data_IF_079773273885
#
_entry.id   IF_079773273885
#
_cell.length_a   1.000
_cell.length_b   1.000
_cell.length_c   1.000
_cell.angle_alpha   90.00
_cell.angle_beta   90.00
_cell.angle_gamma   90.00
#
_symmetry.space_group_name_H-M   'P 1'
#
loop_
_entity.id
_entity.type
_entity.pdbx_description
1 polymer ?
#
# COMPACT_ATOMS: atom_id res chain seq x y z
N UNK A 1 18.28 -34.87 32.65
CA UNK A 1 16.85 -35.32 33.26
C UNK A 1 15.92 -35.98 31.75
N UNK A 2 16.09 -37.21 31.79
CA UNK A 2 15.18 -37.88 30.88
C UNK A 2 13.51 -37.83 30.80
N UNK A 3 12.84 -37.28 29.94
CA UNK A 3 11.53 -36.87 30.12
C UNK A 3 10.65 -37.64 30.35
N UNK A 4 9.82 -37.57 31.64
CA UNK A 4 8.68 -38.20 31.98
C UNK A 4 7.62 -38.19 31.44
N UNK A 5 7.32 -37.32 30.17
CA UNK A 5 5.94 -37.29 29.95
C UNK A 5 6.16 -38.26 28.66
N UNK A 6 4.57 -39.17 29.34
CA UNK A 6 5.08 -41.20 28.47
C UNK A 6 3.99 -40.84 26.86
N UNK A 7 3.49 -39.15 26.59
CA UNK A 7 2.95 -39.02 25.54
C UNK A 7 3.78 -38.84 23.90
N UNK A 8 5.47 -38.43 24.70
CA UNK A 8 5.71 -37.81 23.50
C UNK A 8 7.39 -38.49 23.66
N UNK A 9 7.25 -39.13 24.87
CA UNK A 9 8.48 -40.06 24.91
C UNK A 9 8.78 -41.43 25.17
N UNK A 10 8.54 -42.48 23.56
CA UNK A 10 8.42 -43.58 24.11
C UNK A 10 9.65 -44.72 25.25
N UNK A 11 10.63 -43.71 25.30
CA UNK A 11 11.57 -44.38 26.37
C UNK A 11 11.39 -44.16 27.97
N UNK A 12 9.98 -43.64 28.34
CA UNK A 12 9.42 -42.75 29.58
C UNK A 12 9.76 -43.79 30.35
N UNK A 13 10.26 -44.31 31.46
CA UNK A 13 10.24 -45.02 32.44
C UNK A 13 8.54 -45.10 33.09
N UNK A 14 7.83 -44.30 32.55
CA UNK A 14 6.40 -44.03 32.90
C UNK A 14 5.33 -44.60 31.77
N UNK A 15 5.97 -45.28 30.57
CA UNK A 15 5.44 -45.57 29.38
C UNK A 15 5.55 -46.92 29.25
N UNK A 16 4.69 -47.52 30.36
CA UNK A 16 4.04 -49.16 30.82
C UNK A 16 2.98 -49.44 29.58
N UNK A 17 2.08 -48.94 28.98
CA UNK A 17 1.27 -49.48 28.24
C UNK A 17 1.25 -48.56 26.89
N UNK A 18 2.45 -47.76 26.34
CA UNK A 18 2.95 -47.31 25.18
C UNK A 18 1.55 -46.33 24.70
N UNK A 19 1.81 -44.95 26.02
CA UNK A 19 1.06 -44.45 26.01
C UNK A 19 1.47 -43.03 25.14
N UNK A 20 2.56 -43.48 23.64
CA UNK A 20 3.22 -42.37 22.64
C UNK A 20 1.27 -42.22 21.77
N UNK A 21 1.01 -40.70 21.83
CA UNK A 21 0.12 -40.15 21.19
C UNK A 21 0.69 -39.38 20.15
N UNK A 22 0.81 -39.78 18.98
CA UNK A 22 0.86 -39.20 17.90
C UNK A 22 1.18 -37.64 17.79
N UNK A 23 -0.40 -36.70 17.87
CA UNK A 23 -0.89 -35.68 18.07
C UNK A 23 -0.29 -34.45 19.39
N UNK A 24 0.53 -35.77 19.94
CA UNK A 24 0.73 -34.79 21.29
C UNK A 24 1.83 -34.32 21.28
N UNK A 25 2.18 -32.81 22.33
CA UNK A 25 3.39 -32.14 22.57
C UNK A 25 3.16 -31.68 23.69
N UNK A 26 4.40 -31.95 24.25
CA UNK A 26 4.66 -31.10 25.85
C UNK A 26 3.49 -31.62 26.99
N UNK A 27 3.45 -30.79 28.01
CA UNK A 27 4.17 -29.81 28.68
C UNK A 27 4.93 -30.32 30.14
N UNK A 28 4.00 -30.90 31.11
CA UNK A 28 4.72 -30.87 31.96
C UNK A 28 3.54 -32.01 33.11
N UNK A 29 4.79 -32.87 33.39
CA UNK A 29 4.49 -34.17 34.22
C UNK A 29 4.34 -33.21 35.98
N UNK A 30 3.57 -33.82 36.60
CA UNK A 30 3.64 -33.56 38.64
C UNK A 30 2.89 -34.86 38.99
N UNK A 31 4.09 -34.80 40.18
CA UNK A 31 3.55 -35.84 41.42
C UNK A 31 3.55 -35.47 42.73
N UNK A 32 3.08 -35.16 43.35
CA UNK A 32 2.80 -35.66 44.92
C UNK A 32 1.65 -36.12 45.70
N UNK A 33 2.46 -36.91 46.47
CA UNK A 33 1.43 -37.94 47.57
C UNK A 33 0.07 -36.91 47.72
N UNK A 34 -0.14 -35.99 47.44
CA UNK A 34 -1.37 -34.94 48.39
C UNK A 34 -2.17 -34.74 46.85
N UNK A 35 -1.66 -34.66 45.69
CA UNK A 35 -2.06 -34.32 44.50
C UNK A 35 -2.39 -35.15 43.60
N UNK A 36 -1.47 -36.66 43.75
CA UNK A 36 -1.94 -37.67 42.65
C UNK A 36 -1.28 -37.50 41.64
N UNK A 37 -1.05 -38.12 40.28
CA UNK A 37 -0.57 -37.97 38.88
C UNK A 37 -1.52 -36.56 38.02
N UNK A 38 0.16 -35.92 37.61
CA UNK A 38 -1.17 -35.05 37.10
C UNK A 38 -0.27 -34.82 35.76
N UNK A 39 -1.14 -33.97 34.79
CA UNK A 39 -0.76 -33.86 33.65
C UNK A 39 -1.10 -32.45 32.88
N UNK A 40 -0.44 -31.62 32.23
CA UNK A 40 -0.81 -31.09 31.09
C UNK A 40 -0.02 -30.94 30.24
N UNK A 41 -0.70 -31.22 29.32
CA UNK A 41 0.00 -31.74 27.71
C UNK A 41 -0.99 -30.90 26.75
N UNK A 42 -0.71 -30.63 25.25
CA UNK A 42 -0.92 -30.34 24.32
C UNK A 42 -1.11 -31.06 23.47
N UNK A 43 -2.46 -31.49 22.64
CA UNK A 43 -2.03 -32.30 21.28
C UNK A 43 -2.61 -31.32 19.98
N UNK A 44 -2.22 -31.45 18.79
CA UNK A 44 -3.11 -31.03 17.50
C UNK A 44 -3.33 -31.79 16.33
N UNK A 45 -4.24 -31.79 16.17
CA UNK A 45 -5.04 -33.21 14.34
C UNK A 45 -6.08 -31.87 14.32
N UNK A 46 -6.26 -31.90 12.85
CA UNK A 46 -7.13 -31.46 11.73
C UNK A 46 -7.70 -30.12 12.17
N UNK A 47 -5.93 -29.03 11.75
CA UNK A 47 -5.82 -27.84 12.36
C UNK A 47 -6.88 -27.32 13.87
N UNK A 48 -7.25 -28.50 14.33
CA UNK A 48 -7.71 -28.41 16.03
C UNK A 48 -6.35 -28.17 17.01
N UNK A 49 -6.50 -27.34 18.09
CA UNK A 49 -4.92 -27.09 18.41
C UNK A 49 -5.62 -27.28 20.29
N UNK A 50 -5.76 -28.73 21.10
CA UNK A 50 -5.64 -28.35 22.64
C UNK A 50 -5.23 -28.69 23.20
N UNK A 51 -5.60 -27.97 24.57
CA UNK A 51 -4.66 -28.22 26.21
C UNK A 51 -5.26 -29.25 26.97
N UNK A 52 -5.13 -30.32 27.09
CA UNK A 52 -5.68 -31.39 28.17
C UNK A 52 -4.70 -31.28 29.46
N UNK A 53 -5.79 -30.87 30.61
CA UNK A 53 -4.88 -30.62 32.18
C UNK A 53 -5.95 -31.29 32.82
N UNK A 54 -5.29 -33.15 33.51
CA UNK A 54 -5.60 -33.96 34.51
C UNK A 54 -4.89 -33.77 35.59
N UNK A 55 -5.79 -33.99 36.73
CA UNK A 55 -5.15 -33.90 37.98
C UNK A 55 -5.76 -34.82 38.70
N UNK A 56 -5.19 -35.14 39.90
CA UNK A 56 -5.10 -36.35 40.67
C UNK A 56 -5.47 -37.62 40.44
N UNK A 57 -5.25 -37.88 39.06
CA UNK A 57 -5.20 -39.37 38.38
C UNK A 57 -4.73 -40.21 39.23
N UNK A 58 -4.99 -41.59 39.61
CA UNK A 58 -3.98 -42.56 40.16
C UNK A 58 -3.06 -43.27 39.35
N UNK A 59 -1.93 -44.31 39.91
CA UNK A 59 -0.99 -44.68 39.49
C UNK A 59 -0.20 -45.62 40.28
N UNK A 60 0.84 -45.90 39.87
CA UNK A 60 1.35 -46.48 41.23
C UNK A 60 2.08 -46.32 42.71
N UNK A 61 2.32 -44.97 42.82
CA UNK A 61 2.90 -44.32 43.90
C UNK A 61 1.65 -43.68 44.83
N UNK A 62 0.29 -43.86 44.36
CA UNK A 62 -0.80 -43.32 45.30
C UNK A 62 -2.01 -44.46 44.86
N UNK A 63 -1.98 -45.11 44.13
CA UNK A 63 -3.45 -46.11 43.87
C UNK A 63 -2.32 -47.58 43.94
N UNK A 64 -1.09 -47.90 43.53
CA UNK A 64 -0.56 -49.57 43.37
C UNK A 64 -1.22 -50.07 42.35
N UNK A 65 -1.87 -49.34 41.10
CA UNK A 65 -1.54 -49.57 39.90
C UNK A 65 -0.66 -49.77 39.21
N UNK A 66 -0.22 -50.90 38.25
CA UNK A 66 0.51 -50.68 37.03
C UNK A 66 0.02 -50.08 35.80
N UNK A 67 -0.62 -48.79 36.10
CA UNK A 67 -1.22 -48.08 34.73
C UNK A 67 -1.16 -46.31 35.48
N UNK A 68 -1.04 -45.71 34.57
CA UNK A 68 -0.46 -44.19 34.60
C UNK A 68 -2.06 -43.61 34.08
N UNK A 69 -2.98 -43.15 35.03
CA UNK A 69 -4.13 -42.31 34.19
C UNK A 69 -3.96 -41.41 33.62
N UNK A 70 -3.16 -40.28 34.34
CA UNK A 70 -2.83 -39.10 34.19
C UNK A 70 -2.56 -38.96 32.56
N UNK A 71 -1.85 -40.46 31.60
CA UNK A 71 -1.49 -40.36 30.17
C UNK A 71 -3.34 -41.22 29.27
N UNK A 72 -3.55 -42.16 29.98
CA UNK A 72 -4.54 -42.90 29.43
C UNK A 72 -5.75 -41.47 29.41
N UNK A 73 -6.30 -40.70 30.48
CA UNK A 73 -7.28 -39.81 30.48
C UNK A 73 -6.97 -38.51 29.39
N UNK A 74 -6.04 -38.05 29.44
CA UNK A 74 -5.58 -37.00 28.18
C UNK A 74 -5.99 -37.45 27.44
N UNK A 75 -5.50 -38.78 27.07
CA UNK A 75 -5.73 -39.42 25.25
C UNK A 75 -7.30 -39.39 25.15
N UNK A 76 -7.79 -40.19 26.38
CA UNK A 76 -9.47 -39.89 26.29
C UNK A 76 -9.77 -38.81 25.76
N UNK A 77 -10.07 -37.51 26.88
CA UNK A 77 -10.04 -36.45 26.38
C UNK A 77 -10.07 -35.67 25.21
N UNK A 78 -8.69 -36.19 24.33
CA UNK A 78 -7.73 -35.66 23.24
C UNK A 78 -9.00 -36.14 22.36
N UNK A 79 -9.08 -37.32 22.30
CA UNK A 79 -10.08 -38.15 21.18
C UNK A 79 -11.34 -37.90 21.22
N UNK A 80 -11.91 -37.55 22.63
CA UNK A 80 -13.38 -37.18 22.37
C UNK A 80 -13.20 -35.62 22.17
N UNK A 81 -12.45 -34.98 22.45
CA UNK A 81 -12.47 -33.66 21.39
C UNK A 81 -12.81 -33.57 19.96
N UNK A 82 -11.63 -34.29 19.67
CA UNK A 82 -11.19 -34.19 18.31
C UNK A 82 -12.47 -35.19 17.46
N UNK A 83 -13.21 -35.96 18.18
CA UNK A 83 -14.39 -36.95 17.85
C UNK A 83 -15.34 -35.94 17.44
N UNK A 84 -15.62 -35.64 18.64
CA UNK A 84 -16.98 -34.69 18.90
C UNK A 84 -17.32 -32.87 18.55
N UNK A 85 -15.89 -32.58 18.29
CA UNK A 85 -15.82 -31.04 17.95
C UNK A 85 -15.20 -30.79 16.88
N UNK A 86 -15.68 -29.57 15.93
CA UNK A 86 -14.78 -29.28 14.43
C UNK A 86 -14.88 -28.04 14.53
N UNK A 87 -14.32 -26.90 13.80
CA UNK A 87 -13.67 -25.62 13.27
C UNK A 87 -14.55 -25.82 12.34
N UNK A 88 -15.56 -24.70 12.41
CA UNK A 88 -16.68 -24.42 11.58
C UNK A 88 -17.11 -22.96 10.80
N UNK A 89 -17.26 -22.76 10.02
CA UNK A 89 -17.00 -21.61 9.45
C UNK A 89 -18.61 -21.07 9.48
N UNK A 90 -18.91 -20.46 10.17
CA UNK A 90 -20.68 -20.01 10.55
C UNK A 90 -20.35 -18.92 9.70
N UNK A 91 -19.74 -17.81 9.36
CA UNK A 91 -20.36 -16.77 8.42
C UNK A 91 -18.96 -16.93 7.69
N UNK A 92 -18.77 -16.86 6.25
CA UNK A 92 -17.99 -16.58 5.45
C UNK A 92 -17.47 -14.57 5.12
N UNK A 93 -16.25 -14.57 4.79
CA UNK A 93 -15.87 -13.45 4.35
C UNK A 93 -16.43 -13.09 2.67
N UNK A 94 -16.79 -14.23 2.23
CA UNK A 94 -17.19 -14.14 0.29
C UNK A 94 -18.41 -13.41 0.60
N UNK A 95 -19.25 -13.61 1.50
CA UNK A 95 -20.75 -13.36 1.51
C UNK A 95 -21.36 -12.29 2.09
N UNK A 96 -22.42 -11.61 1.21
CA UNK A 96 -23.18 -10.57 2.32
C UNK A 96 -24.12 -11.23 3.44
N UNK A 97 -23.89 -10.35 4.04
CA UNK A 97 -24.85 -10.83 5.32
C UNK A 97 -26.11 -10.54 4.88
N UNK A 98 -26.56 -10.16 3.73
CA UNK A 98 -28.16 -9.45 3.62
C UNK A 98 -28.40 -8.11 4.20
N UNK A 99 -27.28 -7.70 4.91
CA UNK A 99 -27.63 -6.22 5.76
C UNK A 99 -26.82 -5.13 4.67
N UNK A 100 -27.63 -4.07 5.21
CA UNK A 100 -27.07 -2.95 4.38
C UNK A 100 -26.80 -1.45 5.12
N UNK A 101 -26.12 -1.16 5.10
CA UNK A 101 -25.97 0.41 5.92
C UNK A 101 -26.49 1.79 5.12
N UNK A 102 -27.46 2.61 5.58
CA UNK A 102 -27.81 3.28 4.86
C UNK A 102 -26.41 4.36 4.95
N UNK A 103 -26.40 5.20 3.13
CA UNK A 103 -25.30 5.90 2.95
C UNK A 103 -25.75 7.33 2.54
N UNK A 104 -25.20 8.47 3.08
CA UNK A 104 -25.86 9.66 2.78
C UNK A 104 -24.99 10.22 1.37
N UNK A 105 -25.73 11.17 0.44
CA UNK A 105 -24.91 11.70 -0.90
C UNK A 105 -24.62 10.48 -1.80
N UNK A 106 -24.68 9.38 -1.83
CA UNK A 106 -24.17 7.90 -2.24
C UNK A 106 -24.88 7.83 -3.40
N UNK A 107 -24.16 7.90 -4.92
CA UNK A 107 -24.62 7.10 -5.89
C UNK A 107 -25.64 6.06 -6.18
N UNK A 108 -26.61 6.13 -6.82
CA UNK A 108 -27.77 4.92 -7.02
C UNK A 108 -28.70 4.51 -5.45
N UNK A 109 -28.32 3.87 -5.39
CA UNK A 109 -29.59 3.07 -4.10
C UNK A 109 -29.16 3.71 -2.70
N UNK A 110 -28.35 4.64 -2.53
CA UNK A 110 -27.83 4.81 -1.07
C UNK A 110 -28.08 4.02 -0.18
N UNK A 111 -26.83 2.57 -0.35
CA UNK A 111 -26.94 1.87 0.69
C UNK A 111 -25.37 1.05 0.47
N UNK A 112 -25.19 0.63 1.16
CA UNK A 112 -23.47 0.05 1.24
C UNK A 112 -23.86 -1.23 1.81
N UNK A 113 -23.40 -2.76 1.05
CA UNK A 113 -23.90 -4.40 1.40
C UNK A 113 -22.73 -4.38 1.90
N UNK A 114 -23.14 -4.94 3.17
CA UNK A 114 -21.85 -5.08 4.20
C UNK A 114 -21.73 -6.99 4.69
N UNK A 115 -20.42 -7.09 4.73
CA UNK A 115 -19.91 -8.50 4.40
C UNK A 115 -18.49 -8.46 5.78
N UNK A 116 -18.47 -9.68 6.18
CA UNK A 116 -17.65 -9.85 7.46
C UNK A 116 -15.99 -9.11 6.65
N UNK A 117 -15.36 -9.12 7.75
CA UNK A 117 -14.20 -8.89 7.27
C UNK A 117 -12.98 -9.86 6.96
N UNK A 118 -13.24 -11.12 7.59
CA UNK A 118 -12.63 -12.21 7.87
C UNK A 118 -13.57 -13.18 8.18
N UNK A 119 -13.03 -14.54 7.87
CA UNK A 119 -14.10 -15.65 7.78
C UNK A 119 -14.68 -15.85 9.76
N UNK A 120 -15.27 -16.01 10.05
CA UNK A 120 -15.86 -16.62 11.37
C UNK A 120 -15.85 -18.17 11.18
N UNK A 121 -14.53 -18.53 12.23
CA UNK A 121 -14.50 -20.03 12.58
C UNK A 121 -14.74 -20.21 14.01
N UNK A 122 -15.64 -21.02 14.24
CA UNK A 122 -15.88 -21.03 15.56
C UNK A 122 -15.51 -22.98 15.93
N UNK A 123 -15.03 -22.96 17.20
CA UNK A 123 -14.92 -24.40 17.77
C UNK A 123 -16.65 -25.39 18.20
N UNK A 124 -17.17 -25.85 17.42
CA UNK A 124 -18.53 -26.46 17.58
C UNK A 124 -18.67 -27.88 17.42
N UNK A 125 -19.50 -28.35 18.45
CA UNK A 125 -20.17 -29.82 18.40
C UNK A 125 -20.10 -29.67 16.47
N UNK A 126 -20.03 -31.17 16.23
CA UNK A 126 -19.98 -31.49 14.93
C UNK A 126 -21.57 -31.85 14.15
N UNK A 127 -22.17 -32.01 15.40
CA UNK A 127 -23.73 -32.60 15.32
C UNK A 127 -24.54 -31.11 15.02
N UNK A 128 -24.09 -29.93 15.93
CA UNK A 128 -24.55 -28.57 15.35
C UNK A 128 -24.32 -27.97 14.18
N UNK A 129 -25.52 -27.37 13.78
CA UNK A 129 -25.92 -26.59 12.19
C UNK A 129 -25.55 -25.14 12.02
N UNK A 130 -25.01 -24.74 11.69
CA UNK A 130 -24.66 -23.25 11.58
C UNK A 130 -25.85 -22.71 11.24
N UNK A 131 -26.81 -22.74 11.14
CA UNK A 131 -28.09 -22.17 11.03
C UNK A 131 -29.08 -21.78 12.59
N UNK A 132 -28.45 -21.89 13.15
CA UNK A 132 -28.29 -21.70 15.04
C UNK A 132 -27.41 -20.54 15.18
N UNK A 133 -27.04 -19.70 13.96
CA UNK A 133 -26.50 -18.84 14.22
C UNK A 133 -26.33 -17.50 13.95
N UNK A 134 -27.25 -16.53 15.13
CA UNK A 134 -27.36 -15.28 14.87
C UNK A 134 -26.39 -14.26 14.61
N UNK A 135 -26.70 -13.14 14.06
CA UNK A 135 -25.61 -12.19 13.81
C UNK A 135 -26.02 -10.91 13.75
N UNK A 136 -26.00 -10.10 15.14
CA UNK A 136 -26.44 -8.67 15.07
C UNK A 136 -25.13 -8.02 14.60
N UNK A 137 -25.54 -6.65 13.69
CA UNK A 137 -25.18 -6.04 13.37
C UNK A 137 -25.44 -4.73 13.96
N UNK A 138 -23.89 -4.00 13.58
CA UNK A 138 -23.97 -2.62 14.60
C UNK A 138 -23.39 -1.85 13.74
N UNK A 139 -24.01 -0.93 13.70
CA UNK A 139 -23.13 0.28 12.58
C UNK A 139 -22.18 0.82 13.62
N UNK A 140 -21.33 1.50 13.46
CA UNK A 140 -20.32 2.62 14.23
C UNK A 140 -20.51 4.13 14.01
N UNK A 141 -21.58 4.25 13.04
CA UNK A 141 -21.89 5.59 12.78
C UNK A 141 -23.77 5.84 12.39
N UNK A 142 -24.67 6.40 12.88
CA UNK A 142 -26.10 6.06 12.20
C UNK A 142 -26.10 7.16 10.76
N UNK A 143 -25.22 8.08 10.68
CA UNK A 143 -25.34 8.85 9.34
C UNK A 143 -23.61 8.42 9.02
N UNK A 144 -23.27 7.95 7.36
CA UNK A 144 -22.47 7.59 6.78
C UNK A 144 -22.28 8.29 5.72
N UNK A 145 -22.06 9.02 5.23
CA UNK A 145 -21.41 9.97 4.08
C UNK A 145 -20.76 9.07 2.72
N UNK A 146 -21.22 9.31 1.36
CA UNK A 146 -20.26 8.82 0.58
C UNK A 146 -18.80 10.04 -0.37
N UNK A 147 -17.71 9.62 -0.33
CA UNK A 147 -17.41 8.28 -1.10
C UNK A 147 -17.25 7.38 -0.09
N UNK A 148 -17.21 6.03 -0.16
CA UNK A 148 -16.90 4.82 1.11
C UNK A 148 -16.37 3.43 -0.15
N UNK A 149 -14.95 3.77 -0.30
CA UNK A 149 -14.16 2.39 -0.67
C UNK A 149 -15.10 1.21 -0.22
N UNK A 150 -14.74 0.09 -1.05
CA UNK A 150 -15.06 -1.28 -0.81
C UNK A 150 -13.99 -1.45 0.44
N UNK A 151 -14.05 -2.83 1.36
CA UNK A 151 -13.38 -3.25 2.44
C UNK A 151 -13.56 -1.82 3.91
N UNK A 152 -14.15 -1.06 3.67
CA UNK A 152 -14.18 0.10 4.72
C UNK A 152 -15.17 -0.24 5.71
N UNK A 153 -14.57 -0.34 7.21
CA UNK A 153 -15.13 -0.92 8.65
C UNK A 153 -16.34 0.10 8.74
N UNK A 154 -17.10 -0.56 8.74
CA UNK A 154 -18.60 0.30 8.80
C UNK A 154 -19.11 0.01 10.36
N UNK A 155 -19.12 -0.90 10.64
CA UNK A 155 -19.68 -1.26 12.03
C UNK A 155 -19.08 -2.46 12.38
N UNK A 156 -19.49 -3.42 13.12
CA UNK A 156 -19.15 -4.49 13.98
C UNK A 156 -20.50 -5.46 13.85
N UNK A 157 -20.47 -6.62 13.81
CA UNK A 157 -21.92 -7.74 14.20
C UNK A 157 -20.72 -8.65 15.53
N UNK A 158 -22.23 -8.77 16.21
CA UNK A 158 -21.50 -10.05 17.69
C UNK A 158 -22.95 -10.91 16.75
N UNK A 159 -21.80 -12.13 17.46
CA UNK A 159 -21.94 -13.50 16.92
C UNK A 159 -22.51 -14.41 18.05
N UNK A 160 -24.17 -14.61 17.68
CA UNK A 160 -25.04 -15.52 19.12
C UNK A 160 -25.22 -16.74 18.34
N UNK A 161 -24.91 -17.96 19.77
CA UNK A 161 -25.45 -19.44 19.49
C UNK A 161 -26.18 -19.41 20.50
N UNK A 162 -27.58 -20.05 20.31
CA UNK A 162 -28.36 -20.16 21.55
C UNK A 162 -28.48 -19.26 23.07
N UNK A 163 -28.11 -17.53 22.19
CA UNK A 163 -28.31 -16.43 23.01
C UNK A 163 -26.91 -16.57 23.60
N UNK A 164 -26.20 -16.74 23.55
CA UNK A 164 -24.25 -17.57 24.02
C UNK A 164 -24.19 -16.28 23.22
N UNK A 165 -23.10 -15.53 23.55
CA UNK A 165 -22.08 -14.62 22.79
C UNK A 165 -21.04 -15.09 22.59
N UNK A 166 -20.53 -15.13 21.38
CA UNK A 166 -19.17 -16.17 21.37
C UNK A 166 -18.55 -15.14 20.63
N UNK A 167 -18.23 -14.00 19.84
CA UNK A 167 -17.54 -13.18 19.77
C UNK A 167 -18.39 -11.90 18.66
N UNK A 168 -16.88 -10.75 18.19
CA UNK A 168 -18.04 -9.79 17.49
C UNK A 168 -16.55 -9.97 16.05
N UNK A 169 -17.34 -9.35 15.30
CA UNK A 169 -16.18 -8.81 14.06
C UNK A 169 -16.41 -7.75 13.49
N UNK A 170 -16.03 -7.13 12.68
CA UNK A 170 -15.63 -6.16 12.04
C UNK A 170 -16.48 -6.45 10.65
N UNK A 171 -17.44 -5.45 10.10
CA UNK A 171 -18.30 -5.49 9.28
C UNK A 171 -18.27 -4.22 8.19
N UNK A 172 -17.90 -4.73 6.76
CA UNK A 172 -17.03 -4.19 5.60
C UNK A 172 -17.74 -4.03 4.40
N UNK A 173 -17.66 -2.94 3.97
CA UNK A 173 -18.40 -2.25 2.49
C UNK A 173 -18.13 -3.67 1.88
N UNK A 174 -18.78 -4.26 0.78
CA UNK A 174 -18.64 -5.13 -0.34
C UNK A 174 -18.59 -4.57 -1.27
N UNK A 175 -18.71 -3.45 -1.63
CA UNK A 175 -18.12 -2.85 -3.13
C UNK A 175 -18.17 -0.63 -2.20
N UNK A 176 -17.77 -0.70 -3.67
CA UNK A 176 -17.07 1.53 -3.69
C UNK A 176 -18.73 1.61 -3.76
N UNK A 177 -18.98 2.98 -2.87
CA UNK A 177 -20.10 3.49 -2.87
C UNK A 177 -19.77 5.25 -3.20
N UNK A 178 -19.75 5.13 -4.50
CA UNK A 178 -19.41 6.28 -4.90
C UNK A 178 -19.87 7.73 -4.67
N UNK A 179 -20.08 9.05 -5.11
CA UNK A 179 -20.72 10.23 -4.52
C UNK A 179 -21.67 10.61 -5.65
N UNK A 180 -23.00 10.84 -5.42
CA UNK A 180 -23.79 10.80 -6.53
C UNK A 180 -23.47 11.82 -7.35
N UNK A 181 -22.99 13.32 -6.77
CA UNK A 181 -22.51 14.23 -7.40
C UNK A 181 -21.30 14.55 -8.67
N UNK A 182 -20.57 13.63 -7.84
CA UNK A 182 -19.27 12.90 -9.35
C UNK A 182 -19.78 12.37 -10.43
N UNK A 183 -20.55 11.41 -10.29
CA UNK A 183 -20.51 10.43 -11.47
C UNK A 183 -22.09 11.44 -11.86
N UNK A 184 -22.67 12.35 -11.48
CA UNK A 184 -23.52 12.93 -12.34
C UNK A 184 -23.07 13.95 -13.17
N UNK A 185 -21.65 14.99 -12.48
CA UNK A 185 -20.51 15.75 -13.10
C UNK A 185 -20.47 14.80 -14.22
N UNK A 186 -19.43 13.95 -14.18
CA UNK A 186 -18.94 13.36 -14.96
C UNK A 186 -19.43 12.70 -16.38
N UNK A 187 -20.97 12.04 -15.93
CA UNK A 187 -22.11 11.81 -16.73
C UNK A 187 -22.56 13.12 -17.62
N UNK A 188 -22.60 14.41 -16.99
CA UNK A 188 -23.03 15.32 -17.93
C UNK A 188 -21.82 15.90 -18.41
N UNK A 189 -20.39 15.90 -18.02
CA UNK A 189 -19.51 15.98 -18.65
C UNK A 189 -18.83 15.43 -20.19
N UNK A 190 -18.87 13.82 -19.99
CA UNK A 190 -18.91 13.03 -21.00
C UNK A 190 -20.04 13.27 -21.89
N UNK A 191 -21.08 13.61 -21.60
CA UNK A 191 -22.15 13.89 -22.58
C UNK A 191 -22.05 15.15 -23.50
N UNK A 192 -21.32 16.18 -22.85
CA UNK A 192 -21.22 17.55 -23.02
C UNK A 192 -19.71 17.56 -24.24
N UNK A 193 -18.85 16.91 -23.83
CA UNK A 193 -17.91 15.95 -25.02
C UNK A 193 -18.26 15.44 -25.80
N UNK A 194 -18.88 14.45 -25.92
CA UNK A 194 -19.51 14.12 -27.05
C UNK A 194 -20.68 14.42 -27.95
N UNK A 195 -20.45 16.11 -28.08
CA UNK A 195 -21.79 16.42 -28.79
C UNK A 195 -21.24 16.57 -30.16
N UNK A 196 -22.15 16.34 -30.88
CA UNK A 196 -21.80 16.63 -32.29
C UNK A 196 -20.97 17.96 -33.00
N UNK A 197 -21.76 18.91 -32.52
CA UNK A 197 -21.27 20.32 -32.85
C UNK A 197 -20.14 20.72 -32.60
N UNK A 198 -19.81 20.17 -30.69
CA UNK A 198 -18.44 20.76 -30.26
C UNK A 198 -17.50 19.52 -30.86
N UNK A 199 -17.33 18.55 -31.37
CA UNK A 199 -16.60 17.84 -32.02
C UNK A 199 -16.08 18.52 -33.92
N UNK A 200 -17.03 19.17 -34.49
CA UNK A 200 -16.77 19.72 -35.61
C UNK A 200 -16.06 21.22 -35.09
N UNK A 201 -16.57 22.01 -33.83
CA UNK A 201 -15.80 22.55 -34.08
C UNK A 201 -14.38 22.66 -33.86
N UNK A 202 -13.71 21.56 -32.77
CA UNK A 202 -12.49 21.37 -32.35
C UNK A 202 -11.82 21.00 -33.76
N UNK A 203 -12.40 20.56 -34.68
CA UNK A 203 -11.80 19.91 -35.77
C UNK A 203 -11.39 20.85 -36.50
N UNK A 204 -12.67 21.82 -36.93
CA UNK A 204 -12.11 23.25 -37.83
C UNK A 204 -11.71 24.35 -36.75
N UNK A 205 -11.21 24.43 -35.24
CA UNK A 205 -10.20 24.95 -34.90
C UNK A 205 -8.48 24.34 -35.11
N UNK A 206 -8.44 22.70 -35.04
CA UNK A 206 -7.66 21.95 -35.58
C UNK A 206 -6.65 22.37 -37.00
N UNK A 207 -7.77 22.60 -37.80
CA UNK A 207 -7.44 22.72 -39.43
C UNK A 207 -7.25 24.15 -39.66
N UNK A 208 -7.84 25.01 -38.81
CA UNK A 208 -7.41 26.14 -39.07
C UNK A 208 -6.05 26.94 -38.23
N UNK A 209 -5.55 26.37 -37.25
CA UNK A 209 -4.72 26.09 -36.22
C UNK A 209 -3.13 25.65 -37.05
N UNK A 210 -3.72 24.80 -37.67
CA UNK A 210 -3.11 23.58 -39.14
C UNK A 210 -2.47 24.44 -40.18
N UNK A 211 -3.03 25.39 -40.67
CA UNK A 211 -3.35 26.06 -41.99
C UNK A 211 -2.87 27.23 -41.49
N UNK A 212 -2.56 27.88 -40.52
CA UNK A 212 -2.02 28.78 -39.76
C UNK A 212 -0.67 28.48 -39.48
N UNK A 213 0.07 27.33 -39.14
CA UNK A 213 1.34 26.87 -38.59
C UNK A 213 1.73 26.72 -40.12
N UNK A 214 1.03 25.91 -40.83
CA UNK A 214 1.57 25.86 -42.37
C UNK A 214 1.84 26.75 -43.22
N UNK A 215 1.28 27.90 -43.18
CA UNK A 215 1.85 29.78 -43.55
C UNK A 215 2.45 29.74 -42.81
N UNK A 216 2.81 29.84 -41.95
CA UNK A 216 3.98 30.19 -40.66
C UNK A 216 4.70 29.95 -41.33
N UNK A 217 5.15 28.41 -41.38
CA UNK A 217 6.24 28.10 -42.47
C UNK A 217 6.45 27.96 -43.55
N UNK A 218 6.00 28.08 -43.92
CA UNK A 218 5.83 28.93 -45.90
C UNK A 218 6.44 29.99 -45.48
N UNK A 219 6.00 30.95 -44.68
CA UNK A 219 6.39 32.28 -44.55
C UNK A 219 8.09 32.22 -44.02
N UNK A 220 8.13 31.33 -43.21
CA UNK A 220 9.58 31.19 -42.24
C UNK A 220 10.38 30.84 -43.65
N UNK A 221 10.05 30.07 -44.10
CA UNK A 221 10.43 29.38 -45.63
C UNK A 221 11.43 30.52 -46.75
N UNK A 222 10.41 31.05 -47.39
CA UNK A 222 10.36 32.16 -48.32
C UNK A 222 11.04 33.49 -47.71
N UNK A 223 11.46 33.70 -46.45
CA UNK A 223 11.88 34.65 -45.82
C UNK A 223 13.54 34.49 -45.84
N UNK A 224 13.97 32.93 -45.55
CA UNK A 224 15.16 32.39 -45.74
C UNK A 224 15.72 32.72 -47.12
N UNK A 225 14.86 32.54 -47.86
CA UNK A 225 15.59 32.56 -49.85
C UNK A 225 15.87 34.67 -49.70
N UNK A 226 15.46 35.31 -49.75
CA UNK A 226 15.46 36.37 -49.90
C UNK A 226 16.61 36.73 -48.83
N UNK A 227 17.15 36.27 -47.84
CA UNK A 227 17.96 36.85 -47.04
C UNK A 227 19.11 36.45 -47.72
N UNK A 228 19.16 35.21 -48.75
CA UNK A 228 20.18 34.08 -49.20
C UNK A 228 20.69 34.97 -50.17
N UNK A 229 19.65 35.47 -50.74
CA UNK A 229 19.91 36.21 -52.51
C UNK A 229 20.30 37.65 -52.18
N UNK A 230 19.92 38.50 -50.67
CA UNK A 230 21.37 39.97 -50.85
C UNK A 230 22.06 39.48 -50.45
N UNK A 231 22.85 38.69 -50.01
CA UNK A 231 23.72 38.45 -49.58
C UNK A 231 24.99 37.86 -50.63
N UNK A 232 23.78 37.21 -51.51
CA UNK A 232 24.84 37.48 -53.05
C UNK A 232 24.92 38.24 -54.05
N UNK A 233 23.62 39.24 -53.73
CA UNK A 233 24.22 40.75 -54.55
C UNK A 233 24.81 41.54 -54.21
N UNK A 234 24.98 41.52 -52.85
CA UNK A 234 26.14 42.52 -52.08
C UNK A 234 27.48 41.82 -52.03
N UNK A 235 27.65 40.32 -52.25
CA UNK A 235 28.98 40.18 -53.21
C UNK A 235 29.22 40.37 -54.46
N UNK A 236 28.31 40.23 -55.33
CA UNK A 236 28.19 40.76 -56.68
C UNK A 236 28.72 42.14 -56.67
N UNK A 237 28.05 43.11 -56.12
CA UNK A 237 28.72 44.60 -56.15
C UNK A 237 30.02 44.89 -55.71
N UNK A 238 30.37 44.35 -54.46
CA UNK A 238 31.98 44.47 -54.21
C UNK A 238 32.78 43.86 -54.79
N UNK A 239 32.42 42.99 -55.88
CA UNK A 239 33.35 42.41 -57.06
C UNK A 239 33.28 43.61 -57.81
N UNK A 240 31.92 44.05 -58.58
CA UNK A 240 31.95 45.03 -59.64
C UNK A 240 32.78 45.89 -59.18
N UNK A 241 32.88 46.64 -57.46
CA UNK A 241 33.67 47.99 -57.50
C UNK A 241 34.56 47.84 -57.49
N UNK A 242 35.14 46.11 -56.95
CA UNK A 242 36.68 46.03 -57.00
C UNK A 242 37.24 45.60 -58.03
N UNK A 243 36.36 45.50 -59.46
CA UNK A 243 37.24 45.37 -60.43
C UNK A 243 36.82 46.62 -61.22
N UNK A 244 35.82 47.78 -61.14
CA UNK A 244 35.84 49.36 -61.30
C UNK A 244 37.24 49.75 -60.58
N UNK A 245 37.43 49.22 -59.39
CA UNK A 245 38.66 50.39 -58.70
C UNK A 245 40.18 49.73 -59.19
N UNK A 246 40.48 48.50 -59.62
CA UNK A 246 41.35 48.04 -60.48
C UNK A 246 41.50 48.94 -61.71
N UNK A 247 40.67 48.74 -62.50
CA UNK A 247 40.59 49.06 -63.58
C UNK A 247 41.08 50.84 -63.63
N UNK A 248 40.92 51.57 -62.80
CA UNK A 248 41.00 53.23 -62.75
C UNK A 248 42.29 53.36 -61.74
N UNK A 249 42.48 52.38 -60.80
CA UNK A 249 43.65 52.71 -59.66
C UNK A 249 44.94 51.78 -60.22
N UNK A 250 44.95 51.04 -61.34
CA UNK A 250 45.96 50.03 -61.96
C UNK A 250 46.49 49.18 -61.21
N UNK A 251 45.84 48.95 -59.56
CA UNK A 251 46.26 48.16 -58.08
C UNK A 251 45.12 47.44 -57.92
N UNK A 252 45.04 46.45 -57.37
CA UNK A 252 44.14 45.74 -56.43
C UNK A 252 43.87 46.47 -55.27
N UNK A 253 42.39 46.74 -54.86
CA UNK A 253 41.57 47.82 -53.72
C UNK A 253 41.99 46.40 -52.76
N UNK A 254 42.61 47.12 -51.46
CA UNK A 254 42.94 46.83 -50.22
C UNK A 254 41.99 46.00 -49.56
N UNK A 255 41.62 44.19 -49.31
CA UNK A 255 40.57 43.86 -48.91
C UNK A 255 40.75 44.68 -46.90
N UNK A 256 39.63 45.41 -46.86
CA UNK A 256 38.95 46.07 -45.89
C UNK A 256 37.82 44.96 -45.89
N UNK A 257 37.75 43.82 -45.34
CA UNK A 257 36.74 43.33 -45.11
C UNK A 257 36.42 43.83 -43.55
N UNK A 258 35.36 44.46 -43.30
CA UNK A 258 35.00 44.43 -42.08
C UNK A 258 34.63 42.82 -41.76
N UNK A 259 35.30 42.33 -40.77
CA UNK A 259 34.96 40.78 -39.57
C UNK A 259 33.78 41.22 -39.87
N UNK A 260 32.61 40.74 -40.06
CA UNK A 260 31.28 40.50 -39.27
C UNK A 260 31.25 39.38 -38.35
N UNK A 261 32.74 38.72 -38.12
CA UNK A 261 32.37 37.54 -37.83
C UNK A 261 32.65 37.50 -35.83
N UNK A 262 32.35 38.53 -35.53
CA UNK A 262 31.88 38.36 -33.91
C UNK A 262 30.93 38.25 -33.46
N UNK A 263 30.11 38.07 -33.74
CA UNK A 263 28.39 37.61 -33.42
C UNK A 263 28.06 36.65 -34.63
N UNK A 264 28.02 36.21 -35.12
CA UNK A 264 27.57 35.55 -35.88
C UNK A 264 27.78 33.46 -35.90
N UNK A 265 28.75 33.43 -34.67
CA UNK A 265 28.76 31.76 -34.05
C UNK A 265 28.07 31.41 -32.57
N UNK A 266 27.13 32.13 -32.53
CA UNK A 266 26.07 31.48 -31.46
C UNK A 266 25.01 31.46 -31.77
N UNK A 267 24.87 30.45 -32.69
CA UNK A 267 23.62 29.88 -32.59
C UNK A 267 22.66 29.14 -30.97
N UNK A 268 21.85 29.91 -30.45
CA UNK A 268 21.28 29.75 -29.84
C UNK A 268 19.69 29.12 -29.72
N UNK A 269 19.85 28.46 -30.84
CA UNK A 269 19.04 27.16 -31.26
C UNK A 269 19.61 25.91 -31.18
N UNK A 270 21.16 25.92 -31.02
CA UNK A 270 21.44 24.55 -30.56
C UNK A 270 21.96 24.34 -28.92
N UNK A 271 21.05 25.24 -28.21
CA UNK A 271 20.96 24.82 -26.65
C UNK A 271 19.87 23.28 -26.34
N UNK A 272 20.70 22.19 -26.72
CA UNK A 272 19.86 20.81 -26.74
C UNK A 272 19.23 21.16 -25.21
N UNK A 273 17.80 20.93 -24.99
CA UNK A 273 17.15 20.78 -23.88
C UNK A 273 17.50 19.37 -23.19
N UNK A 274 18.49 18.58 -23.53
CA UNK A 274 18.71 16.91 -23.30
C UNK A 274 20.08 17.15 -22.95
N UNK A 275 21.26 18.09 -22.26
CA UNK A 275 22.13 18.16 -21.67
C UNK A 275 22.43 19.05 -20.72
N UNK A 276 21.18 19.18 -19.62
CA UNK A 276 21.02 19.41 -18.57
C UNK A 276 20.86 17.97 -17.62
N UNK A 277 21.61 17.24 -17.93
CA UNK A 277 21.86 15.92 -16.56
C UNK A 277 22.13 17.20 -15.11
N UNK A 278 21.73 16.78 -14.42
CA UNK A 278 22.28 16.64 -12.81
C UNK A 278 22.57 18.24 -12.61
N UNK A 279 21.75 18.63 -11.93
CA UNK A 279 23.12 19.80 -11.21
C UNK A 279 21.83 20.37 -9.78
N UNK A 280 21.66 19.09 -9.06
CA UNK A 280 21.16 19.13 -7.07
C UNK A 280 22.80 19.55 -7.00
N UNK A 281 23.99 19.93 -7.10
CA UNK A 281 24.93 19.97 -6.49
C UNK A 281 25.44 21.41 -6.47
N UNK A 282 25.00 22.38 -7.18
CA UNK A 282 25.33 23.78 -6.85
C UNK A 282 24.52 24.74 -6.44
N UNK A 283 23.37 24.39 -5.85
CA UNK A 283 22.67 25.23 -4.82
C UNK A 283 22.92 25.01 -3.48
N UNK A 284 23.84 24.05 -3.14
CA UNK A 284 24.09 24.36 -1.43
C UNK A 284 25.84 25.16 -1.56
N UNK A 285 26.37 25.62 -2.24
CA UNK A 285 27.41 26.41 -1.93
C UNK A 285 27.61 27.80 -2.35
N UNK A 286 26.48 28.38 -3.02
CA UNK A 286 26.13 29.57 -3.17
C UNK A 286 25.02 30.30 -1.70
N UNK A 287 24.58 29.90 -1.36
CA UNK A 287 23.48 30.11 -0.45
C UNK A 287 24.25 30.29 0.94
N UNK A 288 25.81 30.04 1.02
CA UNK A 288 26.07 29.73 2.15
C UNK A 288 27.03 31.34 2.61
N UNK A 289 27.11 32.14 1.44
CA UNK A 289 27.75 32.91 1.86
C UNK A 289 27.19 34.44 1.86
N UNK A 290 25.96 34.55 1.65
CA UNK A 290 25.36 36.23 1.59
C UNK A 290 23.88 35.99 2.86
N UNK A 291 23.94 35.26 3.45
CA UNK A 291 22.94 35.51 4.35
C UNK A 291 23.25 35.03 6.23
N UNK A 292 24.76 35.07 6.26
CA UNK A 292 25.21 35.31 7.73
C UNK A 292 26.05 36.48 8.07
N UNK A 293 25.26 37.59 7.01
CA UNK A 293 25.87 39.35 7.66
C UNK A 293 24.30 39.98 7.66
N UNK A 294 23.74 39.74 7.63
CA UNK A 294 22.52 40.58 8.76
C UNK A 294 22.09 40.17 10.18
N UNK A 295 22.80 40.15 10.67
CA UNK A 295 22.69 40.24 12.46
C UNK A 295 22.30 41.42 12.92
N UNK A 296 21.51 41.12 13.65
CA UNK A 296 20.76 41.99 14.98
C UNK A 296 19.85 42.80 14.95
N UNK A 297 18.35 42.35 14.87
CA UNK A 297 17.88 43.16 16.07
C UNK A 297 16.41 42.54 16.53
N UNK A 298 17.00 41.68 18.09
CA UNK A 298 16.13 41.81 18.89
C UNK A 298 15.11 40.78 18.83
N UNK A 299 15.27 39.54 19.35
CA UNK A 299 14.06 39.53 21.13
C UNK A 299 14.83 38.45 21.89
N UNK A 300 14.99 38.84 23.22
CA UNK A 300 14.71 37.98 24.35
C UNK A 300 15.50 36.84 25.12
N UNK A 301 16.16 36.55 25.72
CA UNK A 301 15.47 35.60 26.87
C UNK A 301 17.18 34.41 27.04
N UNK A 302 17.45 34.92 28.28
CA UNK A 302 17.82 33.47 28.81
C UNK A 302 18.11 32.35 28.67
N UNK A 303 19.22 31.27 28.78
CA UNK A 303 20.30 31.61 29.40
C UNK A 303 20.57 30.17 29.76
N UNK A 304 22.18 30.12 30.15
CA UNK A 304 23.03 29.19 30.92
C UNK A 304 22.85 27.87 30.30
N UNK A 305 24.00 27.07 29.69
CA UNK A 305 24.90 26.23 30.38
C UNK A 305 24.54 24.70 30.18
N UNK A 306 25.55 24.01 29.37
CA UNK A 306 26.73 23.09 29.66
C UNK A 306 25.89 21.17 28.48
N UNK A 307 26.95 21.37 27.92
CA UNK A 307 27.88 20.05 27.67
C UNK A 307 26.99 18.65 27.81
N UNK A 308 26.75 17.58 26.82
CA UNK A 308 27.80 16.68 26.87
C UNK A 308 27.10 15.77 25.41
N UNK A 309 28.35 15.61 25.25
CA UNK A 309 28.50 13.88 24.03
C UNK A 309 27.16 13.26 23.78
N UNK A 310 26.76 12.92 22.63
CA UNK A 310 26.37 11.43 22.52
C UNK A 310 26.79 10.73 21.72
N UNK A 311 27.20 9.74 21.69
CA UNK A 311 27.27 8.94 20.79
C UNK A 311 26.71 7.54 20.66
N UNK A 312 25.68 7.46 19.39
CA UNK A 312 24.87 6.35 19.70
C UNK A 312 25.53 5.02 18.81
N UNK A 313 26.38 4.36 18.60
CA UNK A 313 26.50 3.09 18.77
C UNK A 313 26.18 2.17 19.66
N UNK A 314 24.94 1.94 19.86
CA UNK A 314 24.03 0.82 20.75
C UNK A 314 22.44 0.67 20.22
N UNK A 315 22.61 -0.37 19.04
CA UNK A 315 20.59 -0.91 19.53
C UNK A 315 21.29 -1.91 18.62
N UNK A 316 21.83 -3.40 19.82
CA UNK A 316 21.91 -4.87 19.72
C UNK A 316 20.20 -5.03 20.80
N UNK A 317 19.30 -5.60 19.81
CA UNK A 317 18.81 -6.96 19.97
C UNK A 317 17.39 -7.45 19.69
#
# INVERSE_FOLDING_TARGET
MENSNALINPNSPYNLNNYVYEYASGVKTGYTRAAGYCLISTAQKDGMHLIAVVLGCDGWLNAQIEEYKNFEDSITLYNWAFDNFEYQTVISASEPLGKTAPIENAAGKGVAILKPEKNIELLLPKDLTPEDVEVVPSLNSETLEAPIPAGTVLGKAKVYIDGTEYGTINLVTSEDVELAGGIVFMQKLKAFFSQTWLIVLLSIVIIVGGSFLALYLHYRRLKREHIRKRRLMEQRRAEEERRKWEEEHGVAEPDISYEDDLYSGIDFSDINKDELGSSSEYEEELMQEYEEEQDFRSYDGDGNDSLLDFDWDDIVK
#
